data_IF_044518264624
#
_entry.id   IF_044518264624
#
_cell.length_a   1.000
_cell.length_b   1.000
_cell.length_c   1.000
_cell.angle_alpha   90.00
_cell.angle_beta   90.00
_cell.angle_gamma   90.00
#
_symmetry.space_group_name_H-M   'P 1'
#
loop_
_entity.id
_entity.type
_entity.pdbx_description
1 polymer ?
#
# COMPACT_ATOMS: atom_id res chain seq x y z
N UNK A 1 -1.80 22.17 -9.54
CA UNK A 1 -2.07 21.28 -9.99
C UNK A 1 -2.31 20.85 -11.36
N UNK A 2 -2.86 19.58 -11.86
CA UNK A 2 -3.67 19.43 -12.89
C UNK A 2 -5.24 19.00 -12.44
N UNK A 3 -5.79 19.13 -13.72
CA UNK A 3 -7.50 19.46 -13.22
C UNK A 3 -7.58 18.00 -12.75
N UNK A 4 -6.98 17.05 -12.52
CA UNK A 4 -7.38 15.45 -12.50
C UNK A 4 -5.94 15.55 -11.10
N UNK A 5 -5.73 16.20 -10.13
CA UNK A 5 -5.38 15.93 -8.68
C UNK A 5 -3.86 15.65 -8.97
N UNK A 6 -3.26 15.62 -10.12
CA UNK A 6 -1.81 15.14 -10.55
C UNK A 6 -0.97 16.29 -10.37
N UNK A 7 0.11 15.90 -9.57
CA UNK A 7 1.59 16.84 -9.73
C UNK A 7 2.35 17.37 -11.14
N UNK A 8 2.12 18.60 -11.13
CA UNK A 8 3.02 18.67 -12.21
C UNK A 8 4.61 19.06 -12.15
N UNK A 9 5.15 17.59 -12.49
CA UNK A 9 6.43 16.88 -12.23
C UNK A 9 7.44 18.11 -12.93
N UNK A 10 7.13 17.90 -14.37
CA UNK A 10 8.30 19.19 -15.16
C UNK A 10 8.61 20.64 -14.70
N UNK A 11 7.31 20.94 -14.65
CA UNK A 11 7.36 22.32 -13.94
C UNK A 11 7.83 22.22 -12.47
N UNK A 12 7.10 21.71 -11.50
CA UNK A 12 7.69 22.20 -10.15
C UNK A 12 8.98 21.22 -9.90
N UNK A 13 9.52 20.82 -10.88
CA UNK A 13 11.13 21.03 -10.66
C UNK A 13 12.54 21.62 -11.52
N UNK A 14 11.54 22.24 -12.55
CA UNK A 14 12.45 23.25 -13.23
C UNK A 14 12.00 24.40 -12.02
N UNK A 15 11.13 24.77 -11.41
CA UNK A 15 11.59 26.08 -10.91
C UNK A 15 12.08 25.81 -9.19
N UNK A 16 11.62 24.39 -8.66
CA UNK A 16 12.61 24.06 -7.28
C UNK A 16 14.25 24.27 -7.94
N UNK A 17 14.68 24.16 -9.11
CA UNK A 17 15.60 23.75 -9.34
C UNK A 17 16.18 25.39 -9.65
N UNK A 18 15.78 26.46 -10.13
CA UNK A 18 16.02 27.61 -10.41
C UNK A 18 16.35 28.38 -9.05
N UNK A 19 15.06 28.30 -8.45
CA UNK A 19 15.16 28.37 -6.56
C UNK A 19 16.62 28.36 -5.82
N UNK A 20 17.03 27.07 -6.03
CA UNK A 20 18.13 26.11 -5.64
C UNK A 20 19.58 26.76 -5.97
N UNK A 21 19.20 27.01 -7.54
CA UNK A 21 20.52 27.90 -7.53
C UNK A 21 21.47 29.24 -7.55
N UNK A 22 19.99 30.18 -6.52
CA UNK A 22 20.01 31.23 -6.17
C UNK A 22 21.00 31.25 -4.35
N UNK A 23 21.07 29.60 -4.02
CA UNK A 23 21.58 29.58 -2.41
C UNK A 23 23.05 29.46 -1.90
N UNK A 24 23.43 29.80 -3.62
CA UNK A 24 25.33 29.23 -3.17
C UNK A 24 25.60 28.70 -2.39
N UNK A 25 24.70 26.98 -2.31
CA UNK A 25 25.58 26.36 -1.50
C UNK A 25 26.40 25.58 -1.50
N UNK A 26 27.36 25.54 -0.42
CA UNK A 26 28.33 24.81 -0.92
C UNK A 26 28.82 23.04 -1.26
N UNK A 27 27.50 22.72 -1.03
CA UNK A 27 27.30 21.01 -1.02
C UNK A 27 26.51 20.86 -2.07
N UNK A 28 27.00 20.35 -3.36
CA UNK A 28 26.25 19.52 -4.65
C UNK A 28 25.47 18.28 -4.55
N UNK A 29 25.92 17.72 -2.99
CA UNK A 29 25.37 16.53 -2.65
C UNK A 29 23.81 16.15 -2.28
N UNK A 30 23.52 17.79 -1.55
CA UNK A 30 21.72 17.83 -1.00
C UNK A 30 21.00 18.64 -1.83
N UNK A 31 22.09 18.92 -3.11
CA UNK A 31 20.79 19.78 -4.20
C UNK A 31 20.32 18.99 -5.63
N UNK A 32 19.39 19.41 -6.15
CA UNK A 32 19.03 18.76 -7.57
C UNK A 32 20.02 19.05 -7.96
N UNK A 33 21.09 18.36 -8.82
CA UNK A 33 21.48 18.60 -9.54
C UNK A 33 21.83 19.24 -11.43
N UNK A 34 20.21 18.54 -11.77
CA UNK A 34 19.82 19.35 -13.03
C UNK A 34 18.16 20.02 -12.71
N UNK A 35 17.56 20.64 -14.00
CA UNK A 35 16.08 21.49 -13.69
C UNK A 35 15.26 19.67 -14.28
N UNK A 36 15.78 19.07 -14.65
CA UNK A 36 15.24 17.18 -14.49
C UNK A 36 15.68 16.52 -14.07
N UNK A 37 15.94 16.72 -12.48
CA UNK A 37 16.53 15.61 -11.83
C UNK A 37 15.35 15.32 -11.00
N UNK A 38 14.21 14.99 -11.74
CA UNK A 38 12.78 14.47 -11.42
C UNK A 38 13.04 13.15 -9.98
N UNK A 39 14.36 12.37 -9.97
CA UNK A 39 14.51 11.20 -8.70
C UNK A 39 14.59 12.33 -7.68
N UNK A 40 14.94 13.29 -7.33
CA UNK A 40 15.52 13.99 -5.88
C UNK A 40 14.09 14.52 -5.48
N UNK A 41 12.91 14.94 -6.45
CA UNK A 41 11.37 15.26 -5.91
C UNK A 41 10.86 13.86 -5.88
N UNK A 42 11.41 13.09 -6.64
CA UNK A 42 10.35 11.90 -5.89
C UNK A 42 10.36 10.92 -4.81
N UNK A 43 11.56 10.90 -4.90
CA UNK A 43 11.93 10.26 -3.27
C UNK A 43 11.86 11.10 -2.33
N UNK A 44 11.53 12.81 -2.75
CA UNK A 44 11.03 13.31 -1.03
C UNK A 44 9.62 13.36 -1.24
N UNK A 45 9.26 13.24 -2.27
CA UNK A 45 7.02 12.93 -2.22
C UNK A 45 6.45 11.67 -1.74
N UNK A 46 7.42 10.32 -2.05
CA UNK A 46 7.30 9.05 -1.66
C UNK A 46 7.50 9.12 0.30
N UNK A 47 5.91 8.58 0.58
CA UNK A 47 5.92 8.04 1.93
C UNK A 47 7.02 7.10 2.79
N UNK A 48 8.07 6.01 2.26
CA UNK A 48 8.99 5.32 2.35
C UNK A 48 9.93 5.75 1.86
N UNK A 49 10.40 6.64 2.04
CA UNK A 49 11.67 6.82 1.06
C UNK A 49 12.52 7.62 2.11
N UNK A 50 13.89 6.85 2.46
CA UNK A 50 14.81 7.53 3.52
C UNK A 50 15.40 8.46 2.79
N UNK A 51 15.07 9.74 3.29
CA UNK A 51 15.97 11.22 2.45
C UNK A 51 16.23 11.85 3.89
N UNK A 52 17.65 12.10 3.28
CA UNK A 52 18.20 13.38 4.67
C UNK A 52 17.44 14.23 4.84
N UNK A 53 16.81 15.05 5.87
CA UNK A 53 16.32 15.66 7.24
C UNK A 53 16.46 17.03 5.67
N UNK A 54 17.09 17.60 5.79
CA UNK A 54 17.42 18.64 5.29
C UNK A 54 16.89 19.34 3.47
N UNK A 55 16.73 18.65 2.85
CA UNK A 55 16.15 18.15 1.35
C UNK A 55 14.88 18.88 1.74
N UNK A 56 13.73 18.13 2.90
CA UNK A 56 12.75 18.47 2.99
C UNK A 56 12.56 19.72 3.52
N UNK A 57 13.59 20.37 4.51
CA UNK A 57 13.42 21.75 4.89
C UNK A 57 12.98 22.24 3.78
N UNK A 58 14.62 21.93 3.00
CA UNK A 58 14.45 23.48 1.88
C UNK A 58 13.41 22.92 0.56
N UNK A 59 13.17 21.77 0.48
CA UNK A 59 11.78 21.90 -0.15
C UNK A 59 10.57 22.65 0.73
N UNK A 60 10.10 22.46 1.62
CA UNK A 60 9.15 23.37 2.49
C UNK A 60 9.28 24.47 2.66
N UNK A 61 10.76 25.11 2.91
CA UNK A 61 10.74 26.21 2.58
C UNK A 61 10.44 27.53 1.05
N UNK A 62 11.23 26.60 0.12
CA UNK A 62 10.90 27.19 -1.36
C UNK A 62 9.01 26.89 -1.79
N UNK A 63 8.44 26.11 -0.69
CA UNK A 63 7.05 25.76 -1.37
C UNK A 63 6.05 26.91 -0.26
N UNK A 64 6.83 27.52 0.74
CA UNK A 64 6.05 28.62 1.68
C UNK A 64 6.55 29.78 1.07
N UNK A 65 7.61 29.98 0.18
CA UNK A 65 8.17 31.25 0.03
C UNK A 65 7.65 31.77 -1.97
N UNK A 66 6.74 30.57 -2.57
CA UNK A 66 6.00 30.38 -3.94
C UNK A 66 4.85 31.07 -3.68
N UNK A 67 4.49 32.13 -4.22
CA UNK A 67 3.17 32.64 -4.49
C UNK A 67 1.95 31.47 -4.91
N UNK A 68 1.12 30.76 -4.45
CA UNK A 68 0.39 30.19 -4.62
C UNK A 68 -0.28 30.77 -6.50
N UNK A 69 0.15 29.51 -7.42
CA UNK A 69 0.08 30.31 -8.95
C UNK A 69 -1.46 29.55 -9.37
N UNK A 70 -2.43 30.67 -9.04
CA UNK A 70 -4.08 30.15 -9.03
C UNK A 70 -4.49 28.93 -7.90
N UNK A 71 -4.89 29.55 -6.95
CA UNK A 71 -5.69 28.91 -5.76
C UNK A 71 -6.80 28.64 -6.08
N UNK A 72 -7.49 27.56 -6.92
CA UNK A 72 -9.23 27.51 -6.94
C UNK A 72 -9.14 26.71 -5.16
N UNK A 73 -9.77 27.63 -4.46
CA UNK A 73 -9.95 27.34 -3.24
C UNK A 73 -10.71 26.13 -2.53
N UNK A 74 -10.78 25.01 -3.83
CA UNK A 74 -11.56 23.90 -3.56
C UNK A 74 -9.95 22.74 -2.74
N UNK A 75 -9.64 23.37 -1.76
CA UNK A 75 -9.22 22.23 -0.99
C UNK A 75 -9.81 21.22 -0.71
N UNK A 76 -8.87 20.20 -2.02
CA UNK A 76 -9.57 18.81 -1.96
C UNK A 76 -8.75 18.02 -0.46
N UNK A 77 -9.84 17.94 0.33
CA UNK A 77 -10.06 16.94 1.34
C UNK A 77 -9.08 15.72 1.50
N UNK A 78 -7.88 15.56 1.91
CA UNK A 78 -7.32 14.51 1.26
C UNK A 78 -8.29 13.04 2.55
N UNK A 79 -8.29 11.84 1.85
CA UNK A 79 -8.89 11.11 2.27
C UNK A 79 -10.51 10.97 2.32
N UNK A 80 -11.05 11.22 1.45
CA UNK A 80 -12.54 10.32 1.17
C UNK A 80 -12.54 9.08 0.78
N UNK A 81 -12.25 7.86 1.87
CA UNK A 81 -12.84 6.64 1.36
C UNK A 81 -14.08 6.33 0.34
N UNK A 82 -15.45 7.14 0.62
CA UNK A 82 -16.45 7.40 -0.21
C UNK A 82 -16.31 7.78 -1.70
N UNK A 83 -15.16 7.90 -2.45
CA UNK A 83 -15.59 8.47 -3.83
C UNK A 83 -15.64 7.60 -4.85
N UNK A 84 -14.61 6.19 -4.49
CA UNK A 84 -14.48 5.28 -4.66
C UNK A 84 -15.75 4.24 -4.86
N UNK A 85 -16.59 4.25 -4.34
CA UNK A 85 -17.86 4.35 -4.29
C UNK A 85 -18.97 4.79 -4.99
N UNK A 86 -18.81 6.02 -5.16
CA UNK A 86 -19.66 6.78 -5.99
C UNK A 86 -19.14 6.45 -7.24
N UNK A 87 -18.07 6.40 -7.39
CA UNK A 87 -17.28 6.51 -8.87
C UNK A 87 -17.61 4.80 -9.85
N UNK A 88 -18.03 3.78 -8.89
CA UNK A 88 -18.62 2.46 -9.24
C UNK A 88 -19.99 2.85 -9.32
N UNK A 89 -20.98 3.23 -8.70
CA UNK A 89 -22.02 3.61 -8.66
C UNK A 89 -22.38 4.17 -10.49
N UNK A 90 -21.50 5.43 -10.55
CA UNK A 90 -21.31 6.03 -11.55
C UNK A 90 -20.74 5.07 -13.13
N UNK A 91 -19.96 4.45 -12.87
CA UNK A 91 -19.77 3.37 -13.74
C UNK A 91 -20.75 2.46 -14.11
N UNK A 92 -21.25 2.16 -13.42
CA UNK A 92 -22.55 1.09 -13.36
C UNK A 92 -23.73 1.44 -14.09
N UNK A 93 -23.90 2.91 -13.64
CA UNK A 93 -25.00 3.55 -14.53
C UNK A 93 -25.06 3.39 -15.85
N UNK A 94 -23.48 4.08 -16.14
CA UNK A 94 -23.02 4.36 -17.39
C UNK A 94 -22.71 3.46 -18.40
N UNK A 95 -22.51 1.86 -17.68
CA UNK A 95 -22.19 0.77 -18.56
C UNK A 95 -24.20 0.15 -19.17
N UNK A 96 -24.65 0.09 -18.03
CA UNK A 96 -26.24 0.13 -17.81
C UNK A 96 -26.84 0.61 -19.16
N UNK A 97 -26.72 1.97 -19.45
CA UNK A 97 -27.10 2.60 -20.50
C UNK A 97 -26.41 2.18 -21.94
N UNK A 98 -25.63 1.08 -21.89
CA UNK A 98 -24.95 0.89 -23.28
C UNK A 98 -23.89 1.30 -23.76
N UNK A 99 -23.05 2.71 -23.06
CA UNK A 99 -22.18 3.47 -23.21
C UNK A 99 -20.77 1.94 -23.24
N UNK A 100 -20.03 2.61 -23.86
CA UNK A 100 -18.53 1.96 -24.32
C UNK A 100 -17.50 2.03 -22.60
N UNK A 101 -16.67 0.82 -22.44
CA UNK A 101 -15.93 1.00 -21.88
C UNK A 101 -15.08 2.02 -22.13
N UNK A 102 -14.53 2.60 -22.99
CA UNK A 102 -13.57 3.76 -23.41
C UNK A 102 -14.26 5.04 -23.32
N UNK A 103 -15.57 5.17 -23.59
CA UNK A 103 -16.21 6.48 -23.03
C UNK A 103 -16.68 6.64 -21.44
N UNK A 104 -16.78 5.20 -20.80
CA UNK A 104 -17.12 5.16 -19.65
C UNK A 104 -15.41 6.05 -18.58
N UNK A 105 -14.84 5.29 -19.15
CA UNK A 105 -13.31 5.77 -18.51
C UNK A 105 -12.88 6.95 -18.79
N UNK A 106 -13.77 7.86 -20.05
CA UNK A 106 -13.36 9.08 -19.99
C UNK A 106 -13.74 10.00 -19.56
N UNK A 107 -15.10 9.86 -19.20
CA UNK A 107 -16.31 10.09 -18.20
C UNK A 107 -15.88 10.19 -16.80
N UNK A 108 -15.83 8.95 -16.51
CA UNK A 108 -15.44 9.42 -15.17
C UNK A 108 -14.04 9.27 -14.36
N UNK A 109 -13.49 9.33 -15.09
CA UNK A 109 -11.75 9.69 -15.18
C UNK A 109 -11.06 8.22 -15.22
N UNK A 110 -11.70 6.95 -14.40
CA UNK A 110 -10.93 6.04 -13.97
C UNK A 110 -10.29 4.97 -15.23
N UNK A 111 -9.94 4.58 -14.88
CA UNK A 111 -8.80 3.83 -16.10
C UNK A 111 -9.55 2.45 -16.75
N UNK A 112 -9.50 2.39 -17.94
CA UNK A 112 -10.55 1.22 -18.91
C UNK A 112 -10.24 0.01 -18.36
N UNK A 113 -8.84 -0.47 -17.36
CA UNK A 113 -9.42 -1.94 -16.94
C UNK A 113 -10.32 -1.92 -15.60
N UNK A 114 -10.22 -0.63 -14.67
CA UNK A 114 -11.54 -0.57 -13.63
C UNK A 114 -12.27 -0.88 -14.21
N UNK A 115 -13.34 -0.04 -15.37
CA UNK A 115 -14.51 -0.13 -16.03
C UNK A 115 -14.48 -1.51 -16.01
N UNK A 116 -13.95 -2.11 -17.01
CA UNK A 116 -13.77 -3.34 -17.20
C UNK A 116 -13.87 -4.16 -15.79
N UNK A 117 -13.54 -4.00 -15.11
CA UNK A 117 -13.64 -4.75 -13.99
C UNK A 117 -14.93 -4.50 -12.85
N UNK A 118 -15.47 -3.85 -13.16
CA UNK A 118 -16.90 -3.36 -12.94
C UNK A 118 -17.88 -3.76 -14.09
N UNK A 119 -18.00 -3.58 -15.27
CA UNK A 119 -18.77 -4.60 -16.26
C UNK A 119 -18.89 -5.96 -15.91
N UNK A 120 -17.44 -6.81 -15.89
CA UNK A 120 -17.82 -8.31 -15.50
C UNK A 120 -17.96 -8.32 -14.01
N UNK A 121 -18.45 -7.64 -12.94
CA UNK A 121 -18.74 -8.00 -11.63
C UNK A 121 -20.31 -8.17 -11.64
N UNK A 122 -20.92 -6.90 -12.30
CA UNK A 122 -22.33 -6.77 -12.84
C UNK A 122 -22.84 -7.11 -13.61
N UNK A 123 -21.98 -8.49 -14.45
CA UNK A 123 -22.60 -8.72 -15.80
C UNK A 123 -23.53 -8.39 -17.25
N UNK A 124 -22.62 -6.75 -17.11
CA UNK A 124 -23.46 -6.03 -17.43
C UNK A 124 -22.60 -6.64 -19.24
N UNK A 125 -23.53 -6.87 -20.52
CA UNK A 125 -23.13 -7.27 -21.37
C UNK A 125 -22.61 -6.48 -22.12
N UNK A 126 -21.30 -6.42 -21.96
CA UNK A 126 -20.28 -5.70 -23.25
C UNK A 126 -20.11 -6.45 -24.35
N UNK A 127 -20.09 -5.30 -25.18
CA UNK A 127 -20.11 -6.24 -26.32
C UNK A 127 -18.58 -7.00 -27.17
N UNK A 128 -18.03 -7.73 -26.03
CA UNK A 128 -17.05 -7.69 -25.97
C UNK A 128 -16.81 -9.48 -26.00
N UNK A 129 -15.73 -10.03 -27.22
CA UNK A 129 -15.63 -11.27 -27.18
C UNK A 129 -15.64 -12.34 -26.23
N UNK A 130 -16.07 -13.27 -26.00
CA UNK A 130 -15.92 -13.99 -25.33
C UNK A 130 -14.35 -14.56 -24.45
N UNK A 131 -14.39 -13.39 -23.59
CA UNK A 131 -12.95 -14.04 -22.61
C UNK A 131 -13.10 -15.42 -21.42
N UNK A 132 -11.85 -15.75 -21.26
CA UNK A 132 -11.72 -16.10 -19.83
C UNK A 132 -12.15 -15.81 -18.85
N UNK A 133 -12.78 -14.59 -18.65
CA UNK A 133 -13.31 -13.90 -17.49
C UNK A 133 -14.78 -14.22 -17.30
N UNK A 134 -15.37 -15.74 -17.39
CA UNK A 134 -16.81 -16.32 -17.55
C UNK A 134 -17.56 -15.61 -15.69
N UNK A 135 -18.74 -14.81 -15.98
CA UNK A 135 -18.98 -15.07 -14.56
C UNK A 135 -19.08 -16.22 -13.32
N UNK A 136 -19.22 -17.09 -13.59
CA UNK A 136 -18.52 -18.32 -12.99
C UNK A 136 -17.37 -18.51 -12.66
N UNK A 137 -16.41 -18.31 -13.41
CA UNK A 137 -15.07 -18.01 -12.81
C UNK A 137 -14.66 -16.84 -12.25
N UNK A 138 -15.37 -15.79 -12.06
CA UNK A 138 -15.24 -14.32 -11.42
C UNK A 138 -15.87 -14.41 -10.22
N UNK A 139 -17.10 -15.55 -9.94
CA UNK A 139 -17.52 -15.79 -8.47
C UNK A 139 -16.96 -16.25 -7.74
N UNK A 140 -16.30 -18.02 -8.55
CA UNK A 140 -14.78 -18.78 -8.05
C UNK A 140 -13.65 -17.77 -7.49
N UNK A 141 -13.53 -17.37 -8.28
CA UNK A 141 -12.16 -16.48 -7.55
C UNK A 141 -12.10 -15.79 -6.72
N UNK A 142 -13.44 -14.63 -6.52
CA UNK A 142 -13.62 -13.74 -5.07
C UNK A 142 -14.06 -15.01 -4.34
N UNK A 143 -14.77 -15.89 -3.52
CA UNK A 143 -14.54 -17.29 -3.13
C UNK A 143 -13.39 -17.98 -2.52
N UNK A 144 -12.42 -18.40 -3.65
CA UNK A 144 -10.93 -18.59 -3.33
C UNK A 144 -10.30 -17.41 -2.48
N UNK A 145 -10.65 -16.15 -3.23
CA UNK A 145 -10.13 -15.02 -2.76
C UNK A 145 -10.31 -14.76 -1.29
N UNK A 146 -12.03 -14.78 -1.04
CA UNK A 146 -12.29 -14.58 0.71
C UNK A 146 -11.79 -15.34 1.63
N UNK A 147 -11.54 -17.01 1.03
CA UNK A 147 -10.75 -18.21 1.20
C UNK A 147 -9.74 -17.63 1.93
N UNK A 148 -8.59 -16.83 1.25
CA UNK A 148 -7.35 -16.02 2.02
C UNK A 148 -5.84 -16.90 1.06
N UNK A 149 -6.41 -17.50 -0.18
CA UNK A 149 -6.24 -18.32 -1.40
C UNK A 149 -5.01 -17.10 -1.91
N UNK A 150 -3.53 -17.64 -2.18
CA UNK A 150 -2.93 -16.64 -3.23
C UNK A 150 -3.21 -16.78 -4.18
N UNK A 151 -3.14 -15.17 -5.07
CA UNK A 151 -3.20 -14.91 -6.04
C UNK A 151 -2.80 -15.54 -6.87
N UNK A 152 -1.32 -16.02 -6.71
CA UNK A 152 -1.22 -17.02 -8.13
C UNK A 152 -1.65 -18.45 -8.23
N UNK A 153 -2.30 -19.02 -7.05
CA UNK A 153 -2.82 -20.22 -6.55
C UNK A 153 -4.23 -20.03 -7.36
N UNK A 154 -5.11 -18.68 -7.41
CA UNK A 154 -6.25 -18.71 -8.13
C UNK A 154 -6.06 -18.63 -9.38
N UNK A 155 -5.01 -17.79 -10.02
CA UNK A 155 -4.97 -17.71 -11.27
C UNK A 155 -4.42 -19.23 -12.19
N UNK A 156 -3.89 -19.74 -11.22
CA UNK A 156 -3.48 -21.40 -11.63
C UNK A 156 -4.71 -22.55 -11.61
N UNK A 157 -5.52 -22.60 -10.32
CA UNK A 157 -6.60 -22.90 -10.52
C UNK A 157 -7.77 -22.85 -11.53
N UNK A 158 -7.84 -21.54 -11.47
CA UNK A 158 -8.61 -20.89 -12.80
C UNK A 158 -8.05 -20.38 -14.08
N UNK A 159 -6.67 -20.80 -14.97
CA UNK A 159 -6.26 -20.86 -15.95
C UNK A 159 -6.53 -19.54 -16.26
N UNK A 160 -6.78 -18.38 -15.52
CA UNK A 160 -6.40 -16.61 -15.57
C UNK A 160 -5.35 -16.06 -14.88
N UNK A 161 -4.91 -14.64 -15.79
CA UNK A 161 -3.70 -14.04 -15.81
C UNK A 161 -3.79 -13.86 -13.61
N UNK A 162 -2.65 -13.46 -13.45
CA UNK A 162 -2.51 -12.53 -11.73
C UNK A 162 -3.16 -11.18 -12.04
N UNK A 163 -2.99 -10.49 -13.00
CA UNK A 163 -3.28 -9.55 -12.87
C UNK A 163 -5.21 -9.63 -12.99
N UNK A 164 -5.69 -10.71 -13.24
CA UNK A 164 -7.56 -10.12 -12.90
C UNK A 164 -7.55 -11.13 -12.14
N UNK A 165 -7.05 -12.11 -11.95
CA UNK A 165 -7.13 -11.87 -9.97
C UNK A 165 -6.86 -10.71 -8.98
N UNK A 166 -5.92 -9.59 -9.45
CA UNK A 166 -5.88 -8.63 -8.67
C UNK A 166 -6.69 -7.89 -8.79
N UNK A 167 -7.41 -7.78 -10.68
CA UNK A 167 -8.38 -6.42 -11.01
C UNK A 167 -9.56 -7.04 -9.74
N UNK A 168 -10.33 -8.50 -9.70
CA UNK A 168 -11.16 -8.74 -9.39
C UNK A 168 -11.56 -8.30 -7.66
N UNK A 169 -10.20 -8.88 -6.99
CA UNK A 169 -10.09 -8.22 -5.18
C UNK A 169 -10.45 -7.13 -5.28
N UNK A 170 -9.54 -5.88 -6.13
CA UNK A 170 -9.34 -4.78 -6.03
C UNK A 170 -11.18 -3.53 -6.14
N UNK A 171 -11.63 -4.77 -7.50
CA UNK A 171 -13.12 -4.17 -7.65
C UNK A 171 -14.17 -4.75 -6.46
N UNK A 172 -13.84 -5.56 -6.18
CA UNK A 172 -14.91 -6.31 -4.83
C UNK A 172 -14.84 -5.43 -3.40
N UNK A 173 -16.00 -5.01 -3.06
CA UNK A 173 -15.69 -4.18 -1.94
C UNK A 173 -15.59 -4.94 -0.80
N UNK A 174 -14.54 -4.23 0.22
CA UNK A 174 -14.26 -4.99 1.52
C UNK A 174 -13.46 -6.11 1.08
N UNK A 175 -13.41 -6.70 0.14
CA UNK A 175 -12.18 -8.19 -0.14
C UNK A 175 -10.84 -7.57 0.12
N UNK A 176 -10.01 -6.27 -0.13
CA UNK A 176 -8.66 -6.29 -0.26
C UNK A 176 -8.76 -6.07 1.77
N UNK A 177 -9.49 -5.25 2.11
CA UNK A 177 -9.31 -5.47 3.53
C UNK A 177 -10.00 -6.79 4.33
N UNK A 178 -10.45 -7.57 4.08
CA UNK A 178 -10.76 -8.97 4.76
C UNK A 178 -9.24 -9.72 4.46
N UNK A 179 -8.63 -9.83 3.19
CA UNK A 179 -7.28 -10.25 3.00
C UNK A 179 -6.07 -9.69 3.45
N UNK A 180 -6.26 -8.52 3.83
CA UNK A 180 -4.87 -8.29 5.33
C UNK A 180 -5.36 -8.95 6.22
N UNK A 181 -6.81 -8.45 7.14
CA UNK A 181 -7.04 -9.17 7.99
C UNK A 181 -6.71 -10.53 8.10
N UNK A 182 -6.86 -11.12 7.00
CA UNK A 182 -6.66 -12.88 7.08
C UNK A 182 -5.25 -13.02 7.21
N UNK A 183 -4.20 -12.40 6.41
CA UNK A 183 -2.83 -12.05 6.56
C UNK A 183 -2.50 -11.91 7.80
N UNK A 184 -2.56 -11.02 8.35
CA UNK A 184 -2.27 -10.26 9.79
C UNK A 184 -3.14 -11.62 10.77
N UNK A 185 -3.97 -12.17 10.73
CA UNK A 185 -4.30 -13.28 11.80
C UNK A 185 -3.95 -14.65 11.15
N UNK A 186 -3.01 -14.76 10.04
CA UNK A 186 -2.47 -15.90 9.65
C UNK A 186 -0.85 -15.77 10.53
N UNK A 187 -0.75 -14.77 10.02
CA UNK A 187 1.00 -14.15 10.29
C UNK A 187 1.23 -14.52 12.03
N UNK A 188 0.01 -13.78 12.44
CA UNK A 188 -0.39 -14.05 14.33
C UNK A 188 0.16 -15.29 14.43
N UNK A 189 -1.16 -15.97 14.23
CA UNK A 189 -1.23 -17.62 14.57
C UNK A 189 0.36 -18.52 14.63
N UNK A 190 1.26 -18.13 13.27
CA UNK A 190 2.16 -18.56 12.72
C UNK A 190 3.23 -18.10 13.91
N UNK A 191 3.29 -17.17 14.42
CA UNK A 191 3.79 -16.48 15.32
C UNK A 191 4.21 -17.60 16.26
N UNK A 192 3.04 -17.16 17.01
CA UNK A 192 2.26 -17.56 18.37
C UNK A 192 2.67 -18.86 18.60
N UNK A 193 2.29 -19.86 17.57
CA UNK A 193 2.57 -21.22 17.32
C UNK A 193 4.12 -21.56 17.38
N UNK A 194 4.83 -20.60 16.84
CA UNK A 194 6.38 -21.12 17.08
C UNK A 194 7.05 -20.37 17.68
N UNK A 195 6.49 -18.89 18.74
CA UNK A 195 6.81 -19.16 20.21
C UNK A 195 6.46 -20.46 21.06
N UNK A 196 5.24 -21.18 21.08
CA UNK A 196 4.90 -22.16 21.58
C UNK A 196 5.63 -23.15 21.73
N UNK A 197 5.72 -23.81 20.29
CA UNK A 197 6.47 -24.59 19.93
C UNK A 197 8.07 -24.93 20.45
N UNK A 198 8.71 -23.36 20.37
CA UNK A 198 10.03 -23.35 21.60
C UNK A 198 10.08 -23.33 22.43
N UNK A 199 9.21 -23.22 23.01
CA UNK A 199 8.77 -23.36 24.75
C UNK A 199 8.93 -25.26 25.17
N UNK A 200 8.38 -25.46 24.50
CA UNK A 200 7.81 -26.48 24.66
C UNK A 200 8.81 -27.93 24.24
N UNK A 201 9.73 -27.11 23.33
CA UNK A 201 11.32 -28.31 23.00
C UNK A 201 12.65 -27.87 23.88
N UNK A 202 11.98 -26.76 24.51
CA UNK A 202 12.92 -26.01 25.26
C UNK A 202 12.65 -25.62 26.04
N UNK A 203 12.04 -25.99 27.83
CA UNK A 203 11.50 -26.11 28.78
C UNK A 203 12.07 -24.90 29.35
N UNK A 204 13.89 -24.80 29.37
CA UNK A 204 14.40 -24.12 30.45
C UNK A 204 15.10 -23.03 29.60
N UNK A 205 14.79 -22.84 29.05
CA UNK A 205 14.96 -21.56 27.85
C UNK A 205 14.26 -20.32 28.23
N UNK A 206 15.56 -19.25 28.70
CA UNK A 206 14.98 -18.19 29.29
C UNK A 206 14.52 -17.21 27.63
N UNK A 207 14.53 -15.82 28.22
CA UNK A 207 13.27 -14.92 27.50
C UNK A 207 14.84 -14.86 26.39
N UNK A 208 15.82 -14.41 26.57
CA UNK A 208 16.89 -14.28 26.05
C UNK A 208 17.37 -15.25 24.26
N UNK A 209 16.80 -16.83 24.62
CA UNK A 209 17.11 -17.34 24.16
C UNK A 209 15.93 -17.91 22.78
N UNK A 210 14.97 -17.09 23.26
CA UNK A 210 13.39 -17.19 22.46
C UNK A 210 13.69 -15.90 21.47
N UNK A 211 13.94 -14.90 22.22
CA UNK A 211 14.40 -13.67 21.36
C UNK A 211 15.37 -13.86 20.34
N UNK A 212 16.76 -14.77 20.65
CA UNK A 212 17.80 -14.90 19.95
C UNK A 212 17.05 -15.76 17.86
N UNK A 213 16.39 -17.15 19.12
CA UNK A 213 15.96 -18.53 18.08
C UNK A 213 14.63 -17.96 16.93
N UNK A 214 13.79 -17.25 17.86
CA UNK A 214 12.38 -17.48 17.26
C UNK A 214 12.08 -15.59 16.96
N UNK A 215 13.43 -15.00 16.57
CA UNK A 215 13.74 -13.43 16.71
C UNK A 215 12.45 -12.62 15.59
N UNK A 216 11.73 -13.10 14.45
CA UNK A 216 11.01 -12.46 13.59
C UNK A 216 9.70 -12.54 14.34
N UNK A 217 9.50 -13.46 15.08
CA UNK A 217 8.52 -14.33 15.51
C UNK A 217 8.44 -13.10 16.72
N UNK A 218 9.02 -13.08 17.89
CA UNK A 218 9.07 -11.94 18.80
C UNK A 218 8.89 -11.11 19.17
N UNK A 219 9.61 -10.25 17.76
CA UNK A 219 9.53 -8.79 17.63
C UNK A 219 8.77 -8.37 17.21
N UNK A 220 7.74 -9.31 15.99
CA UNK A 220 6.33 -8.91 15.69
C UNK A 220 5.52 -8.93 16.53
N UNK A 221 5.04 -10.08 17.49
CA UNK A 221 4.80 -10.02 18.84
C UNK A 221 4.82 -9.05 19.73
N UNK A 222 5.66 -8.70 20.00
CA UNK A 222 5.98 -7.69 21.13
C UNK A 222 5.24 -6.35 20.41
N UNK A 223 5.84 -5.96 18.98
CA UNK A 223 4.76 -4.80 18.12
C UNK A 223 3.41 -4.62 18.45
N UNK A 224 2.57 -5.91 17.70
CA UNK A 224 1.15 -6.33 17.60
C UNK A 224 0.50 -7.07 18.94
N UNK A 225 1.18 -7.98 19.33
CA UNK A 225 0.42 -8.85 20.51
C UNK A 225 1.17 -8.95 21.89
N UNK A 226 1.58 -7.58 22.16
CA UNK A 226 2.46 -7.13 23.55
C UNK A 226 1.72 -8.51 24.88
N UNK A 227 1.02 -7.94 24.57
CA UNK A 227 -0.01 -8.73 26.47
C UNK A 227 0.40 -10.62 26.19
N UNK A 228 -0.18 -10.73 24.73
CA UNK A 228 -0.11 -12.16 25.00
C UNK A 228 1.22 -12.49 24.90
N UNK A 229 2.14 -12.14 24.17
CA UNK A 229 3.55 -12.31 24.28
C UNK A 229 4.08 -12.25 25.92
N UNK A 230 3.98 -11.41 26.33
CA UNK A 230 4.41 -11.07 28.14
C UNK A 230 3.49 -12.62 28.64
N UNK A 231 2.35 -12.92 28.77
CA UNK A 231 1.69 -14.11 29.30
C UNK A 231 2.48 -15.51 28.88
N UNK A 232 3.20 -15.14 27.54
CA UNK A 232 3.26 -16.61 27.08
C UNK A 232 5.28 -16.70 26.70
N UNK A 233 5.80 -15.65 27.80
CA UNK A 233 7.35 -15.82 27.97
C UNK A 233 7.43 -16.29 29.23
N UNK A 234 8.36 -17.22 29.33
CA UNK A 234 9.07 -17.53 30.50
C UNK A 234 9.47 -16.46 31.57
N UNK A 235 8.98 -16.55 33.06
CA UNK A 235 9.62 -15.86 34.33
C UNK A 235 10.94 -15.04 34.08
N UNK A 236 11.07 -13.56 33.96
CA UNK A 236 11.92 -12.76 33.94
C UNK A 236 12.90 -13.14 35.01
N UNK A 237 14.13 -13.68 34.62
CA UNK A 237 15.07 -13.91 35.28
C UNK A 237 16.15 -12.66 35.86
N UNK A 238 16.33 -12.03 36.82
CA UNK A 238 16.66 -11.03 37.36
C UNK A 238 18.15 -10.81 36.82
N UNK A 239 18.90 -9.48 36.70
CA UNK A 239 20.09 -9.49 35.92
C UNK A 239 21.10 -10.15 37.34
N UNK A 240 22.25 -10.94 36.49
CA UNK A 240 23.02 -11.68 37.52
C UNK A 240 23.95 -10.31 37.24
N UNK A 241 23.71 -9.96 38.30
CA UNK A 241 25.04 -8.80 38.98
C UNK A 241 26.54 -9.57 38.71
N UNK A 242 27.61 -9.20 37.99
CA UNK A 242 29.09 -9.98 37.65
C UNK A 242 29.61 -10.09 39.47
N UNK A 243 30.28 -11.00 39.63
CA UNK A 243 30.59 -11.23 40.67
C UNK A 243 31.90 -9.79 41.01
N UNK A 244 31.82 -9.31 41.82
CA UNK A 244 32.72 -8.10 42.58
C UNK A 244 33.96 -8.98 42.84
N UNK A 245 35.02 -8.76 42.13
CA UNK A 245 36.63 -9.49 42.22
C UNK A 245 36.87 -8.57 43.56
N UNK A 246 36.88 -9.27 44.94
CA UNK A 246 37.53 -9.00 45.94
C UNK A 246 39.19 -8.67 46.02
#
# INVERSE_FOLDING_TARGET
>A
MTKHNRIRRRLLSSEFYQFVLQLEYPSDSLLPKTSVDYKYLSYLLLENSSQQPFKHILFSYWLNWTEPIGYDSAAHSFCQVDDSHKKKAECLTLLRKGRSIACVSRETGKSRCFVKSIALLANVNTRLKPTKLSPSVCKTAIVLARRGFHRKEIARRLSISIGSVEMLISATIGLVQWRKQCKYESKRRRYEHQILRYRQKYPQAIRRDIKSNCNAAFFWLYIHERAWLEDNLPIATPPSLPPRFK
#
